data_IF_962826991871
#
_entry.id   IF_962826991871
#
_cell.length_a   1.000
_cell.length_b   1.000
_cell.length_c   1.000
_cell.angle_alpha   90.00
_cell.angle_beta   90.00
_cell.angle_gamma   90.00
#
_symmetry.space_group_name_H-M   'P 1'
#
loop_
_entity.id
_entity.type
_entity.pdbx_description
1 polymer ?
#
# COMPACT_ATOMS: atom_id res chain seq x y z
N UNK A 1 -7.96 9.12 8.31
CA UNK A 1 -7.58 9.69 6.97
C UNK A 1 -5.79 9.84 6.96
N UNK A 2 -5.49 8.59 6.31
CA UNK A 2 -3.65 9.41 5.56
C UNK A 2 -4.07 10.28 4.24
N UNK A 3 -4.04 11.43 4.21
CA UNK A 3 -4.00 12.09 3.03
C UNK A 3 -2.52 12.11 2.89
N UNK A 4 -1.90 11.49 1.91
CA UNK A 4 -0.67 11.78 1.55
C UNK A 4 0.00 12.63 0.70
N UNK A 5 -1.37 13.37 0.57
CA UNK A 5 -0.61 14.68 -0.34
C UNK A 5 -1.18 15.72 0.09
N UNK A 6 -1.29 15.72 2.05
CA UNK A 6 -1.08 17.21 2.69
C UNK A 6 -0.13 17.45 3.18
N UNK A 7 0.71 18.26 3.34
CA UNK A 7 1.95 18.30 4.50
C UNK A 7 1.51 19.53 5.37
N UNK A 8 1.29 19.43 6.70
CA UNK A 8 0.55 20.19 7.88
C UNK A 8 2.53 20.47 8.57
N UNK A 9 2.72 21.74 8.48
CA UNK A 9 3.92 22.22 9.14
C UNK A 9 3.61 23.04 9.89
N UNK A 10 4.08 23.34 11.25
CA UNK A 10 3.78 24.71 12.31
C UNK A 10 5.04 25.55 12.16
N UNK A 11 4.33 26.56 12.09
CA UNK A 11 5.96 27.70 11.66
C UNK A 11 5.29 28.29 13.37
N UNK A 12 6.62 28.75 13.97
CA UNK A 12 6.32 29.74 14.69
C UNK A 12 7.90 30.68 15.14
N UNK A 13 7.46 31.96 15.32
CA UNK A 13 8.52 32.48 15.63
C UNK A 13 9.55 32.39 16.75
N UNK A 14 11.10 32.68 16.65
CA UNK A 14 11.99 32.15 17.81
C UNK A 14 11.39 32.90 18.91
N UNK A 15 11.21 33.98 18.51
CA UNK A 15 10.64 34.75 20.23
C UNK A 15 9.76 34.22 21.10
N UNK A 16 9.14 33.18 20.87
CA UNK A 16 8.46 32.46 21.35
C UNK A 16 9.02 30.94 21.84
N UNK A 17 10.52 30.81 21.51
CA UNK A 17 11.21 29.27 21.83
C UNK A 17 10.93 28.95 23.32
N UNK A 18 10.36 29.97 24.57
CA UNK A 18 10.10 29.56 26.06
C UNK A 18 8.99 28.50 26.01
N UNK A 19 8.45 28.56 24.65
CA UNK A 19 6.67 28.04 24.92
C UNK A 19 6.63 26.86 23.82
N UNK A 20 7.28 26.98 22.99
CA UNK A 20 7.40 25.34 22.12
C UNK A 20 7.67 24.26 22.67
N UNK A 21 8.12 23.73 23.66
CA UNK A 21 7.76 22.50 24.53
C UNK A 21 6.44 22.17 24.41
N UNK A 22 5.50 23.42 25.27
CA UNK A 22 4.41 23.23 25.86
C UNK A 22 3.72 23.15 24.01
N UNK A 23 4.30 23.52 23.12
CA UNK A 23 3.52 23.74 21.77
C UNK A 23 3.75 22.26 20.74
N UNK A 24 4.72 21.49 21.04
CA UNK A 24 4.93 20.11 20.22
C UNK A 24 4.95 19.12 20.97
N UNK A 25 5.20 19.41 22.17
CA UNK A 25 4.69 18.12 23.16
C UNK A 25 3.28 17.11 22.95
N UNK A 26 3.75 15.97 22.52
CA UNK A 26 3.06 14.89 22.46
C UNK A 26 2.10 14.49 20.67
N UNK A 27 2.80 16.02 20.05
CA UNK A 27 2.40 16.15 18.50
C UNK A 27 3.31 15.68 17.80
N UNK A 28 2.85 15.32 16.16
CA UNK A 28 3.79 14.64 15.41
C UNK A 28 4.17 15.40 14.11
N UNK A 29 3.06 16.97 14.51
CA UNK A 29 3.55 17.92 12.87
C UNK A 29 5.06 18.23 12.94
N UNK A 30 5.28 18.30 12.03
CA UNK A 30 7.00 18.70 11.96
C UNK A 30 6.40 20.59 11.82
N UNK A 31 8.10 20.70 13.02
CA UNK A 31 7.93 22.41 13.31
C UNK A 31 9.00 23.35 12.55
N UNK A 32 8.96 24.35 12.12
CA UNK A 32 9.44 25.26 11.65
C UNK A 32 9.97 26.30 12.42
N UNK A 33 11.02 27.25 12.51
CA UNK A 33 11.18 28.58 13.36
C UNK A 33 11.24 29.00 12.48
N UNK A 34 10.51 30.41 12.21
CA UNK A 34 10.72 31.82 11.79
C UNK A 34 11.54 32.74 12.11
N UNK A 35 12.77 32.99 11.92
CA UNK A 35 13.85 33.52 12.70
C UNK A 35 13.67 35.04 12.67
N UNK A 36 14.15 36.08 13.80
CA UNK A 36 14.67 37.34 13.66
C UNK A 36 15.29 37.64 13.12
N UNK A 37 17.04 37.06 12.93
CA UNK A 37 18.02 37.50 12.19
C UNK A 37 17.80 37.37 10.79
N UNK A 38 16.76 36.86 10.15
CA UNK A 38 16.16 36.56 8.88
C UNK A 38 15.21 37.38 8.68
N UNK A 39 14.54 38.06 9.50
CA UNK A 39 13.28 39.12 9.77
C UNK A 39 11.95 38.62 9.46
N UNK A 40 11.67 37.42 10.01
CA UNK A 40 10.24 36.47 10.07
C UNK A 40 9.47 36.53 8.38
N UNK A 41 10.69 35.86 7.34
CA UNK A 41 10.07 35.92 6.18
C UNK A 41 8.72 35.20 6.16
N UNK A 42 8.20 34.37 6.87
CA UNK A 42 7.27 33.54 6.66
C UNK A 42 5.80 33.96 7.42
N UNK A 43 6.27 34.95 8.58
CA UNK A 43 5.16 36.09 9.01
C UNK A 43 4.67 37.56 8.00
N UNK A 44 6.38 37.54 7.16
CA UNK A 44 5.83 39.37 6.47
C UNK A 44 5.73 38.89 4.86
N UNK A 45 6.52 37.62 4.45
CA UNK A 45 5.94 37.32 3.15
C UNK A 45 4.35 37.07 2.48
N UNK A 46 4.15 36.05 3.68
CA UNK A 46 2.92 35.74 3.47
C UNK A 46 1.41 36.70 4.36
N UNK A 47 1.85 37.76 5.23
CA UNK A 47 0.85 38.83 6.02
C UNK A 47 0.69 37.72 7.09
N UNK A 48 1.49 36.98 7.78
CA UNK A 48 0.96 35.89 8.73
C UNK A 48 0.27 36.52 10.17
N UNK A 49 -0.69 35.87 10.49
CA UNK A 49 -1.37 36.58 11.77
C UNK A 49 -1.53 35.16 12.55
N UNK A 50 -1.37 35.62 13.77
CA UNK A 50 -1.77 34.43 14.90
C UNK A 50 -2.75 33.78 14.68
N UNK A 51 -2.13 32.22 14.93
CA UNK A 51 -3.59 31.40 14.64
C UNK A 51 -4.46 31.40 13.57
N UNK A 52 -3.73 31.75 12.26
CA UNK A 52 -4.47 31.43 11.30
C UNK A 52 -3.60 30.07 10.19
N UNK A 53 -4.46 29.62 9.87
CA UNK A 53 -3.86 28.63 9.02
C UNK A 53 -4.17 29.33 7.22
N UNK A 54 -2.73 28.56 6.50
CA UNK A 54 -2.56 28.88 5.05
C UNK A 54 -2.44 27.31 4.43
N UNK A 55 -3.10 27.98 3.28
CA UNK A 55 -3.79 26.76 2.48
C UNK A 55 -2.49 26.96 1.21
N UNK A 56 -1.59 25.95 0.95
CA UNK A 56 -0.82 26.08 -0.52
C UNK A 56 -1.03 25.07 -1.24
N UNK A 57 -1.21 25.57 -2.98
CA UNK A 57 -1.09 24.43 -3.48
C UNK A 57 0.27 23.54 -3.27
N UNK A 58 0.35 22.67 -4.41
CA UNK A 58 1.54 22.21 -5.04
C UNK A 58 2.76 22.88 -5.42
N UNK A 59 2.49 24.08 -5.99
CA UNK A 59 3.65 25.24 -6.85
C UNK A 59 4.17 25.46 -5.64
N UNK A 60 3.34 25.67 -4.52
CA UNK A 60 3.87 26.40 -2.93
C UNK A 60 2.77 27.97 -3.56
N UNK A 61 1.77 28.22 -3.88
CA UNK A 61 1.07 29.05 -4.24
C UNK A 61 -0.04 29.49 -3.00
N UNK A 62 -0.06 30.41 -2.32
CA UNK A 62 -1.82 30.64 -1.55
C UNK A 62 -2.72 30.87 -2.00
N UNK A 63 -3.38 29.72 -1.55
CA UNK A 63 -4.23 29.35 -2.00
C UNK A 63 -5.82 30.18 -1.05
N UNK A 64 -5.54 30.55 -0.17
CA UNK A 64 -6.40 30.43 0.62
C UNK A 64 -5.52 30.55 2.52
N UNK A 65 -6.38 31.11 3.34
CA UNK A 65 -5.73 31.43 4.48
C UNK A 65 -7.19 31.40 5.63
N UNK A 66 -7.05 31.07 6.94
CA UNK A 66 -8.45 30.88 7.43
C UNK A 66 -7.70 31.42 9.18
N UNK A 67 -8.39 31.91 9.48
CA UNK A 67 -8.41 32.07 11.35
C UNK A 67 -9.04 31.02 12.05
N UNK A 68 -8.17 30.28 12.62
CA UNK A 68 -9.05 29.54 13.47
C UNK A 68 -8.89 29.58 14.97
N UNK A 69 -9.16 31.03 15.48
CA UNK A 69 -8.97 31.23 16.90
C UNK A 69 -10.53 31.28 17.42
N UNK A 70 -11.61 31.23 16.82
CA UNK A 70 -13.36 30.53 16.59
C UNK A 70 -12.95 28.81 17.03
N UNK A 71 -12.41 27.80 16.01
CA UNK A 71 -12.19 26.67 16.48
C UNK A 71 -11.74 25.95 17.71
N UNK A 72 -12.91 25.56 18.23
CA UNK A 72 -12.76 24.29 19.45
C UNK A 72 -12.36 22.85 19.01
N UNK A 73 -11.15 22.50 18.97
CA UNK A 73 -10.33 21.39 18.29
C UNK A 73 -11.15 19.99 19.09
N UNK A 74 -12.14 20.18 20.36
CA UNK A 74 -13.00 19.34 21.15
C UNK A 74 -14.63 19.80 20.15
N UNK A 75 -14.72 20.18 19.59
CA UNK A 75 -16.10 20.43 19.10
C UNK A 75 -16.09 19.48 17.46
N UNK A 76 -16.67 18.50 17.42
CA UNK A 76 -16.70 17.73 16.13
C UNK A 76 -16.89 18.63 14.99
N UNK A 77 -18.27 19.46 14.98
CA UNK A 77 -18.49 20.31 14.29
C UNK A 77 -17.26 20.68 12.94
N UNK A 78 -17.10 22.09 13.99
CA UNK A 78 -15.57 22.44 13.90
C UNK A 78 -14.78 21.92 13.03
N UNK A 79 -14.08 20.46 13.67
CA UNK A 79 -13.32 19.61 13.35
C UNK A 79 -13.79 19.24 11.59
N UNK A 80 -14.89 18.82 11.66
CA UNK A 80 -15.68 18.47 10.51
C UNK A 80 -15.89 19.34 9.71
N UNK A 81 -15.90 20.94 10.07
CA UNK A 81 -15.69 21.75 8.99
C UNK A 81 -14.20 22.05 8.36
N UNK A 82 -13.57 22.13 9.44
CA UNK A 82 -11.94 22.17 8.73
C UNK A 82 -11.78 20.85 7.64
N UNK A 83 -11.97 19.76 8.12
CA UNK A 83 -11.67 18.38 6.96
C UNK A 83 -12.83 18.44 5.75
N UNK A 84 -13.86 19.12 6.16
CA UNK A 84 -14.21 19.03 4.69
C UNK A 84 -13.81 20.43 3.95
N UNK A 85 -13.37 21.55 4.36
CA UNK A 85 -12.85 22.95 3.82
C UNK A 85 -11.41 22.12 3.27
N UNK A 86 -10.78 21.90 3.68
CA UNK A 86 -9.13 20.70 2.97
C UNK A 86 -9.51 19.92 2.36
N UNK A 87 -10.54 19.32 2.06
CA UNK A 87 -10.97 18.06 1.38
C UNK A 87 -11.97 18.99 -0.25
N UNK A 88 -12.38 19.90 -0.21
CA UNK A 88 -12.69 20.71 -1.05
C UNK A 88 -11.98 21.59 -1.72
N UNK A 89 -10.89 21.90 -0.89
CA UNK A 89 -9.82 22.96 -1.65
C UNK A 89 -8.70 21.64 -2.28
N UNK A 90 -8.82 20.54 -1.86
CA UNK A 90 -8.20 19.70 -2.23
C UNK A 90 -8.46 18.99 -3.56
N UNK A 91 -10.12 19.10 -3.92
CA UNK A 91 -11.03 19.02 -4.53
C UNK A 91 -10.69 19.75 -6.13
N UNK A 92 -10.43 20.97 -5.70
CA UNK A 92 -10.12 22.28 -6.64
C UNK A 92 -8.86 22.22 -7.15
N UNK A 93 -7.64 21.94 -6.45
CA UNK A 93 -6.17 22.15 -6.74
C UNK A 93 -5.49 21.17 -6.62
N UNK A 94 -6.48 19.47 -5.95
CA UNK A 94 -5.32 18.49 -5.86
C UNK A 94 -5.67 16.93 -6.90
N UNK A 95 -5.01 16.31 -7.10
CA UNK A 95 -5.12 15.17 -8.34
C UNK A 95 -6.94 14.59 -8.16
N UNK A 96 -7.62 14.53 -9.23
CA UNK A 96 -8.60 13.88 -9.13
C UNK A 96 -8.53 12.64 -8.90
N UNK A 97 -10.01 12.07 -8.23
CA UNK A 97 -9.88 10.85 -7.68
C UNK A 97 -10.68 10.38 -8.71
N UNK A 98 -10.61 9.38 -9.13
CA UNK A 98 -11.14 8.17 -10.41
C UNK A 98 -11.74 6.84 -9.21
N UNK A 99 -13.06 6.99 -8.96
CA UNK A 99 -13.69 5.57 -7.93
C UNK A 99 -14.18 4.06 -9.33
N UNK A 100 -13.25 3.12 -9.13
CA UNK A 100 -13.72 2.22 -9.93
C UNK A 100 -15.10 1.01 -9.00
N UNK A 101 -15.45 0.69 -9.26
CA UNK A 101 -17.00 0.63 -10.70
C UNK A 101 -17.76 2.22 -10.43
N UNK A 102 -17.40 2.96 -9.15
CA UNK A 102 -18.20 3.96 -9.37
C UNK A 102 -18.51 4.97 -10.39
N UNK A 103 -17.02 5.58 -10.73
CA UNK A 103 -17.11 7.28 -11.37
C UNK A 103 -16.96 6.16 -12.94
N UNK A 104 -15.95 5.42 -13.20
CA UNK A 104 -15.43 4.51 -14.48
C UNK A 104 -16.04 3.23 -14.31
N UNK A 105 -16.28 2.02 -15.39
CA UNK A 105 -16.65 1.00 -15.12
C UNK A 105 -15.56 -0.02 -15.16
N UNK A 106 -14.56 0.47 -15.62
CA UNK A 106 -13.04 -0.41 -15.82
C UNK A 106 -12.03 0.65 -15.17
N UNK A 107 -10.88 0.33 -14.90
CA UNK A 107 -9.65 0.66 -14.64
C UNK A 107 -8.20 1.32 -15.53
N UNK A 108 -8.03 0.64 -16.66
CA UNK A 108 -7.66 0.86 -17.94
C UNK A 108 -8.85 2.26 -18.76
N UNK A 109 -10.34 2.52 -18.23
CA UNK A 109 -10.87 3.73 -18.21
C UNK A 109 -10.60 4.82 -17.49
N UNK A 110 -10.20 4.63 -16.25
CA UNK A 110 -9.62 5.51 -15.56
C UNK A 110 -8.62 6.16 -15.38
N UNK A 111 -7.58 5.31 -16.21
CA UNK A 111 -6.03 5.50 -16.62
C UNK A 111 -6.29 6.66 -17.67
N UNK A 112 -6.49 6.18 -18.78
CA UNK A 112 -6.99 7.01 -19.60
C UNK A 112 -7.80 8.24 -19.59
N UNK A 113 -8.97 8.60 -18.42
CA UNK A 113 -8.81 9.58 -18.23
C UNK A 113 -8.31 10.45 -17.46
N UNK A 114 -7.06 10.12 -16.61
CA UNK A 114 -6.60 10.60 -15.52
C UNK A 114 -5.33 11.55 -16.04
N UNK A 115 -4.83 11.93 -15.46
CA UNK A 115 -3.71 13.10 -15.24
C UNK A 115 -2.74 12.81 -14.69
N UNK A 116 -1.06 13.53 -14.67
CA UNK A 116 -0.14 13.10 -13.93
C UNK A 116 -0.81 13.30 -12.61
N UNK A 117 -0.40 12.76 -11.30
CA UNK A 117 -0.88 13.32 -9.80
C UNK A 117 -2.28 12.65 -9.50
N UNK A 118 -2.93 11.84 -10.96
CA UNK A 118 -4.16 11.34 -10.11
C UNK A 118 -4.50 10.18 -9.94
N UNK A 119 -5.05 9.65 -8.83
CA UNK A 119 -5.54 8.95 -8.20
C UNK A 119 -6.92 7.56 -8.50
N UNK A 120 -6.49 6.69 -9.15
CA UNK A 120 -7.35 5.83 -9.27
C UNK A 120 -7.59 4.94 -7.88
N UNK A 121 -8.55 4.56 -7.33
CA UNK A 121 -8.85 4.01 -6.45
C UNK A 121 -10.07 2.90 -6.55
N UNK A 122 -9.76 1.96 -6.60
CA UNK A 122 -10.44 0.54 -6.93
C UNK A 122 -11.12 0.20 -5.78
N UNK A 123 -12.21 -0.02 -5.63
CA UNK A 123 -13.08 -0.97 -4.43
C UNK A 123 -12.79 -2.59 -4.71
N UNK A 124 -13.23 -3.37 -3.87
CA UNK A 124 -12.68 -4.65 -3.73
C UNK A 124 -13.89 -5.59 -5.16
N UNK A 125 -13.36 -6.47 -5.40
CA UNK A 125 -13.84 -6.85 -6.88
C UNK A 125 -12.20 -7.50 -7.43
N UNK A 126 -13.21 -8.27 -8.28
CA UNK A 126 -11.80 -9.31 -9.28
C UNK A 126 -12.00 -8.48 -10.82
N UNK A 127 -11.67 -8.23 -11.34
CA UNK A 127 -10.84 -7.50 -12.48
C UNK A 127 -10.35 -7.88 -13.13
N UNK A 128 -11.06 -8.16 -14.48
CA UNK A 128 -10.76 -9.21 -15.29
C UNK A 128 -9.74 -7.86 -16.38
N UNK A 129 -8.87 -7.35 -16.08
CA UNK A 129 -7.78 -6.68 -16.92
C UNK A 129 -7.01 -6.39 -16.99
N UNK A 130 -6.10 -5.70 -17.90
CA UNK A 130 -4.44 -5.70 -17.93
C UNK A 130 -4.43 -4.23 -17.97
N UNK A 131 -3.72 -3.44 -17.62
CA UNK A 131 -3.50 -1.84 -16.88
C UNK A 131 -2.17 -1.49 -18.02
N UNK A 132 -2.26 -0.55 -18.31
CA UNK A 132 -0.74 0.10 -18.71
C UNK A 132 -1.09 1.51 -18.34
N UNK A 133 -0.21 2.22 -17.53
CA UNK A 133 -0.40 3.48 -17.04
C UNK A 133 0.16 4.71 -18.12
N UNK A 134 0.25 4.40 -19.47
CA UNK A 134 0.46 5.15 -20.55
C UNK A 134 1.25 6.53 -20.26
N UNK A 135 2.27 6.12 -20.01
CA UNK A 135 3.08 7.22 -19.97
C UNK A 135 3.02 8.45 -18.55
N UNK A 136 2.07 7.70 -17.80
CA UNK A 136 1.23 8.56 -16.81
C UNK A 136 2.05 8.45 -15.44
N UNK A 137 2.28 9.65 -14.39
CA UNK A 137 2.82 9.51 -13.34
C UNK A 137 1.21 9.33 -12.71
N UNK A 138 0.42 8.36 -11.74
CA UNK A 138 -0.86 8.10 -11.38
C UNK A 138 -0.48 7.35 -10.19
N UNK A 139 -1.37 7.36 -9.34
CA UNK A 139 -1.60 6.32 -8.30
C UNK A 139 -2.38 5.56 -8.58
N UNK A 140 -2.11 4.29 -8.65
CA UNK A 140 -3.51 2.60 -8.75
C UNK A 140 -3.63 1.95 -7.58
N UNK A 141 -4.62 2.17 -7.30
CA UNK A 141 -4.80 1.83 -6.03
C UNK A 141 -6.12 1.07 -5.22
N UNK A 142 -5.83 0.24 -4.33
CA UNK A 142 -7.18 -0.30 -3.93
C UNK A 142 -7.52 0.68 -2.63
N UNK A 143 -8.65 0.65 -1.84
CA UNK A 143 -9.14 0.75 -0.55
C UNK A 143 -7.96 0.75 0.40
N UNK A 144 -6.70 0.13 0.16
CA UNK A 144 -5.52 0.12 1.19
C UNK A 144 -5.24 1.26 1.53
N UNK A 145 -4.89 2.44 0.25
CA UNK A 145 -4.81 3.77 -0.09
C UNK A 145 -5.05 4.45 1.12
N UNK A 146 -6.50 4.32 1.52
CA UNK A 146 -7.42 5.26 2.28
C UNK A 146 -7.70 4.90 3.61
N UNK A 147 -8.10 3.45 3.85
CA UNK A 147 -8.33 2.78 4.86
C UNK A 147 -7.39 2.21 5.69
N UNK A 148 -6.26 1.99 5.36
CA UNK A 148 -4.91 1.15 5.90
C UNK A 148 -5.23 -0.04 6.22
N UNK A 149 -6.35 -0.47 6.02
CA UNK A 149 -6.70 -2.16 6.27
C UNK A 149 -5.64 -3.32 5.05
N UNK A 150 -5.46 -4.16 5.69
CA UNK A 150 -4.79 -5.41 4.39
C UNK A 150 -5.88 -6.02 3.83
N UNK A 151 -7.10 -5.86 4.62
CA UNK A 151 -8.14 -6.63 3.97
C UNK A 151 -8.29 -6.32 2.58
N UNK A 152 -8.06 -5.02 1.98
CA UNK A 152 -8.51 -4.55 0.88
C UNK A 152 -7.27 -5.34 -0.19
N UNK A 153 -5.99 -5.56 0.15
CA UNK A 153 -5.18 -5.91 -0.88
C UNK A 153 -5.47 -7.24 -1.68
N UNK A 154 -5.98 -8.04 -0.18
CA UNK A 154 -6.49 -9.47 -1.24
C UNK A 154 -7.68 -9.52 -1.78
N UNK A 155 -8.87 -8.81 -1.69
CA UNK A 155 -10.00 -8.05 -2.30
C UNK A 155 -10.07 -7.94 -3.36
N UNK A 156 -9.02 -7.15 -3.66
CA UNK A 156 -8.76 -6.10 -4.95
C UNK A 156 -7.44 -6.52 -5.88
N UNK A 157 -8.76 -7.59 -7.02
CA UNK A 157 -7.40 -8.01 -7.76
C UNK A 157 -7.68 -7.97 -9.06
N UNK A 158 -6.30 -7.77 -9.89
CA UNK A 158 -5.95 -7.47 -11.59
C UNK A 158 -5.94 -8.82 -11.51
N UNK A 159 -6.79 -9.46 -12.61
CA UNK A 159 -6.76 -10.93 -13.35
C UNK A 159 -6.52 -10.72 -14.68
N UNK A 160 -5.28 -10.86 -14.81
CA UNK A 160 -5.00 -11.20 -16.62
C UNK A 160 -5.42 -12.16 -17.08
N UNK A 161 -6.33 -12.74 -16.86
CA UNK A 161 -6.95 -14.07 -17.73
C UNK A 161 -6.37 -14.99 -18.42
N UNK A 162 -4.53 -14.96 -17.88
CA UNK A 162 -3.67 -15.82 -18.93
C UNK A 162 -3.67 -15.15 -20.18
N UNK A 163 -3.81 -13.34 -20.91
CA UNK A 163 -3.98 -13.07 -22.05
C UNK A 163 -2.83 -12.21 -22.03
N UNK A 164 -2.30 -11.73 -21.19
CA UNK A 164 -0.59 -10.85 -21.21
C UNK A 164 -0.57 -10.37 -20.09
N UNK A 165 0.84 -9.68 -19.78
CA UNK A 165 1.27 -9.08 -18.36
C UNK A 165 -0.09 -8.06 -18.27
N UNK A 166 -0.18 -8.10 -16.80
CA UNK A 166 -1.42 -7.99 -15.66
C UNK A 166 -1.06 -6.39 -16.10
N UNK A 167 0.08 -5.73 -15.45
CA UNK A 167 0.25 -4.21 -15.24
C UNK A 167 1.39 -3.79 -15.70
N UNK A 168 1.47 -2.82 -16.85
CA UNK A 168 2.66 -2.20 -17.56
C UNK A 168 2.91 -0.78 -17.20
N UNK A 169 4.28 -0.42 -17.20
CA UNK A 169 4.77 0.68 -16.44
C UNK A 169 5.82 1.04 -17.21
N UNK A 170 5.42 1.66 -18.19
CA UNK A 170 6.65 1.63 -19.30
C UNK A 170 6.87 3.14 -19.96
N UNK A 171 7.77 4.03 -20.13
CA UNK A 171 7.70 5.38 -21.08
C UNK A 171 7.78 5.93 -20.19
N UNK A 172 8.94 6.33 -19.28
CA UNK A 172 9.60 7.20 -18.08
C UNK A 172 8.63 7.64 -17.09
N UNK A 173 7.94 7.02 -16.85
CA UNK A 173 7.16 7.28 -15.16
C UNK A 173 8.31 7.08 -14.15
N UNK A 174 8.33 8.27 -13.47
CA UNK A 174 9.40 8.53 -11.75
C UNK A 174 8.20 7.97 -10.47
N UNK A 175 8.98 8.26 -9.81
CA UNK A 175 8.82 7.40 -8.25
C UNK A 175 7.39 8.33 -8.10
N UNK A 176 6.54 9.07 -8.46
CA UNK A 176 5.66 9.89 -8.21
C UNK A 176 4.46 8.76 -9.11
N UNK A 177 4.68 7.59 -9.60
CA UNK A 177 3.56 6.92 -10.58
C UNK A 177 3.75 5.32 -9.23
N UNK A 178 2.76 5.24 -8.97
CA UNK A 178 2.51 4.11 -7.50
C UNK A 178 1.30 3.06 -8.14
N UNK A 179 1.68 2.33 -7.62
CA UNK A 179 0.99 0.51 -7.98
C UNK A 179 0.92 0.43 -6.11
N UNK A 180 -0.11 0.55 -5.78
CA UNK A 180 -0.35 0.43 -4.02
C UNK A 180 -1.24 -1.09 -3.62
N UNK A 181 -1.35 -1.77 -2.68
CA UNK A 181 -2.54 -2.46 -1.97
C UNK A 181 -3.34 -3.24 -2.88
N UNK A 182 -2.70 -4.11 -4.27
CA UNK A 182 -3.26 -4.50 -5.02
C UNK A 182 -2.93 -5.85 -4.99
N UNK A 183 -3.72 -6.79 -5.56
CA UNK A 183 -3.39 -8.46 -6.00
C UNK A 183 -3.76 -8.50 -7.29
N UNK A 184 -2.32 -9.11 -7.58
CA UNK A 184 -2.21 -9.31 -9.42
C UNK A 184 -1.85 -10.40 -9.61
N UNK A 185 -2.54 -10.95 -10.70
CA UNK A 185 -2.57 -12.56 -10.30
C UNK A 185 -2.82 -12.85 -11.89
N UNK A 186 -2.81 -14.17 -12.23
CA UNK A 186 -2.68 -14.63 -13.73
C UNK A 186 -2.52 -14.15 -14.89
N UNK A 187 -1.45 -13.43 -14.45
CA UNK A 187 -0.79 -12.69 -15.74
C UNK A 187 -0.06 -13.58 -16.56
N UNK A 188 -0.01 -13.43 -18.06
CA UNK A 188 1.10 -14.33 -18.99
C UNK A 188 1.96 -13.47 -19.97
N UNK A 189 3.23 -13.98 -19.43
CA UNK A 189 3.86 -12.79 -20.77
C UNK A 189 4.84 -14.32 -21.91
N UNK A 190 4.37 -13.94 -23.38
CA UNK A 190 5.16 -14.53 -23.75
C UNK A 190 6.74 -14.89 -24.06
N UNK A 191 7.42 -13.67 -23.20
CA UNK A 191 9.01 -13.57 -23.26
C UNK A 191 9.35 -12.81 -21.47
N UNK A 192 8.73 -11.65 -21.13
CA UNK A 192 9.05 -10.67 -20.06
C UNK A 192 8.39 -10.14 -19.44
N UNK A 193 7.77 -10.22 -18.03
CA UNK A 193 7.27 -9.55 -17.22
C UNK A 193 5.93 -10.29 -16.99
N UNK A 194 5.46 -11.64 -16.14
CA UNK A 194 4.16 -12.04 -16.49
C UNK A 194 3.15 -11.17 -15.65
N UNK A 195 3.75 -11.02 -14.52
CA UNK A 195 2.90 -9.85 -13.66
C UNK A 195 2.58 -8.57 -13.96
N UNK A 196 3.80 -7.89 -13.69
CA UNK A 196 4.27 -6.98 -13.93
C UNK A 196 5.54 -6.38 -14.50
N UNK A 197 5.58 -5.57 -15.78
CA UNK A 197 6.57 -4.98 -16.41
C UNK A 197 6.61 -3.59 -16.24
N UNK A 198 8.08 -3.65 -15.82
CA UNK A 198 8.37 -1.92 -15.79
C UNK A 198 9.73 -1.74 -16.66
N UNK A 199 9.51 -1.24 -17.46
CA UNK A 199 10.13 -0.36 -18.56
C UNK A 199 10.41 0.64 -18.86
N UNK A 200 11.84 0.87 -18.78
CA UNK A 200 12.20 2.59 -19.06
C UNK A 200 11.43 3.51 -17.92
N UNK A 201 11.09 3.01 -16.71
CA UNK A 201 10.29 4.18 -15.63
C UNK A 201 11.01 3.70 -14.01
N UNK A 202 9.93 4.51 -13.43
CA UNK A 202 10.92 4.30 -11.65
C UNK A 202 9.85 3.93 -10.64
N UNK A 203 8.72 3.61 -11.18
CA UNK A 203 7.53 3.43 -9.81
C UNK A 203 7.86 2.79 -8.86
N UNK A 204 6.84 3.12 -7.83
CA UNK A 204 7.11 2.76 -6.38
C UNK A 204 5.82 1.19 -6.54
N UNK A 205 6.53 0.14 -6.07
CA UNK A 205 4.88 -0.93 -5.93
C UNK A 205 5.26 -0.89 -4.53
N UNK A 206 4.16 -0.79 -4.12
CA UNK A 206 4.36 -0.71 -2.28
C UNK A 206 2.89 -1.52 -1.68
N UNK A 207 2.87 -2.62 -0.78
CA UNK A 207 2.26 -3.77 -0.22
C UNK A 207 1.32 -4.51 -1.03
N UNK A 208 1.83 -4.68 -2.61
CA UNK A 208 1.10 -5.68 -3.27
C UNK A 208 1.25 -6.94 -3.09
N UNK A 209 0.20 -7.94 -3.62
CA UNK A 209 0.27 -9.34 -3.88
C UNK A 209 0.66 -9.32 -5.58
N UNK A 210 1.33 -10.27 -5.49
CA UNK A 210 1.61 -10.44 -6.98
C UNK A 210 2.06 -11.93 -7.02
N UNK A 211 0.80 -12.92 -7.85
CA UNK A 211 1.26 -14.23 -7.76
C UNK A 211 0.79 -14.98 -8.61
N UNK A 212 0.77 -16.13 -8.87
CA UNK A 212 0.21 -16.91 -10.35
C UNK A 212 0.65 -16.68 -11.22
N UNK A 213 1.47 -15.68 -11.26
CA UNK A 213 2.07 -14.98 -12.84
C UNK A 213 3.21 -16.02 -13.56
N UNK A 214 2.92 -16.02 -14.78
CA UNK A 214 4.16 -16.83 -15.86
C UNK A 214 4.26 -16.16 -17.00
N UNK A 215 5.74 -16.15 -16.92
CA UNK A 215 6.40 -16.00 -17.85
C UNK A 215 7.22 -16.93 -19.40
N UNK A 216 6.49 -17.18 -20.36
CA UNK A 216 6.77 -18.32 -20.92
C UNK A 216 7.59 -18.14 -22.12
N UNK A 217 7.92 -19.61 -22.96
CA UNK A 217 8.78 -19.34 -24.21
C UNK A 217 9.72 -19.32 -23.57
N UNK A 218 11.10 -19.76 -24.85
CA UNK A 218 12.43 -19.60 -25.07
C UNK A 218 12.89 -18.59 -24.33
N UNK A 219 14.05 -18.46 -23.01
CA UNK A 219 14.15 -16.99 -22.94
C UNK A 219 13.24 -16.52 -21.95
N UNK A 220 12.21 -16.69 -20.82
CA UNK A 220 11.36 -15.92 -20.21
C UNK A 220 12.08 -15.21 -19.32
N UNK A 221 11.13 -14.31 -18.62
CA UNK A 221 12.40 -13.06 -17.65
C UNK A 221 11.10 -12.74 -16.97
N UNK A 222 11.25 -12.90 -15.64
CA UNK A 222 10.37 -12.17 -14.62
C UNK A 222 8.99 -12.81 -14.51
N UNK A 223 8.65 -13.98 -13.96
CA UNK A 223 7.56 -14.13 -14.05
C UNK A 223 6.27 -13.03 -13.33
N UNK A 224 6.66 -13.25 -11.86
CA UNK A 224 5.90 -11.53 -10.94
C UNK A 224 6.23 -10.48 -11.53
N UNK A 225 7.87 -10.46 -11.97
CA UNK A 225 8.25 -8.71 -12.35
C UNK A 225 9.17 -8.93 -13.07
N UNK A 226 9.41 -7.82 -14.16
CA UNK A 226 10.41 -8.00 -14.74
C UNK A 226 10.86 -6.71 -15.32
N UNK A 227 12.22 -5.77 -14.73
CA UNK A 227 12.65 -4.33 -15.00
C UNK A 227 13.25 -4.46 -15.67
N UNK A 228 13.46 -3.60 -16.36
CA UNK A 228 14.28 -3.24 -17.76
C UNK A 228 14.40 -2.28 -18.16
N UNK A 229 15.50 -1.99 -19.18
CA UNK A 229 15.77 -0.62 -20.05
C UNK A 229 16.40 0.73 -18.90
N UNK A 230 16.87 0.63 -17.96
CA UNK A 230 17.24 1.86 -17.38
C UNK A 230 16.39 2.14 -15.58
N UNK A 231 15.52 0.75 -15.72
CA UNK A 231 14.63 1.50 -14.84
C UNK A 231 14.94 1.16 -13.44
N UNK A 232 14.78 2.37 -12.19
CA UNK A 232 14.96 2.29 -11.00
C UNK A 232 13.87 2.25 -9.56
N UNK A 233 13.17 0.97 -9.88
CA UNK A 233 11.65 1.60 -9.45
C UNK A 233 11.89 0.76 -7.66
N UNK A 234 10.99 1.09 -6.72
CA UNK A 234 11.16 0.63 -5.31
C UNK A 234 9.77 -0.16 -5.13
N UNK A 235 10.30 -0.98 -4.09
CA UNK A 235 9.54 -2.67 -3.71
C UNK A 235 9.59 -2.17 -2.29
N UNK A 236 8.08 -2.07 -1.72
CA UNK A 236 8.23 -1.81 -0.47
C UNK A 236 6.69 -3.03 0.05
N UNK A 237 7.29 -3.90 1.04
CA UNK A 237 6.13 -4.68 1.77
C UNK A 237 5.19 -5.83 0.34
N UNK A 238 5.77 -5.56 -0.34
CA UNK A 238 5.42 -6.61 -1.16
C UNK A 238 5.15 -8.27 -1.34
N UNK A 239 3.93 -8.97 -1.26
CA UNK A 239 3.90 -10.15 -1.32
C UNK A 239 4.69 -10.75 -2.61
N UNK A 240 5.62 -11.48 -3.29
CA UNK A 240 5.95 -12.23 -4.43
C UNK A 240 5.75 -13.74 -4.54
N UNK A 241 4.92 -14.36 -5.03
CA UNK A 241 4.97 -15.83 -4.74
C UNK A 241 4.39 -16.49 -5.80
N UNK A 242 4.53 -17.91 -5.81
CA UNK A 242 4.04 -18.86 -6.93
C UNK A 242 3.84 -18.11 -8.00
N UNK A 243 5.18 -17.23 -8.26
CA UNK A 243 5.24 -16.88 -9.65
C UNK A 243 6.30 -17.54 -10.61
N UNK A 244 6.15 -18.06 -12.27
CA UNK A 244 6.75 -19.32 -12.76
C UNK A 244 7.07 -18.80 -13.89
N UNK A 245 8.41 -18.85 -14.34
CA UNK A 245 9.09 -19.07 -15.72
C UNK A 245 9.30 -20.27 -16.47
N UNK A 246 8.75 -20.82 -16.97
CA UNK A 246 8.99 -21.81 -17.71
C UNK A 246 8.54 -21.70 -18.85
N UNK A 247 8.85 -23.24 -20.04
CA UNK A 247 8.45 -23.24 -21.46
C UNK A 247 9.11 -24.31 -21.98
N UNK A 248 9.01 -24.74 -23.06
CA UNK A 248 9.49 -25.86 -23.91
C UNK A 248 11.02 -25.88 -24.37
N UNK A 249 12.05 -25.00 -24.20
CA UNK A 249 13.33 -25.35 -24.63
C UNK A 249 13.76 -25.91 -24.12
N UNK A 250 14.50 -26.86 -24.70
CA UNK A 250 16.08 -27.51 -24.11
C UNK A 250 17.14 -27.25 -24.13
N UNK A 251 16.39 -25.39 -22.80
CA UNK A 251 17.73 -24.98 -22.66
C UNK A 251 17.70 -24.35 -21.21
N UNK A 252 18.58 -24.40 -20.32
CA UNK A 252 18.34 -23.47 -19.36
C UNK A 252 18.48 -22.13 -19.15
N UNK A 253 17.46 -21.40 -19.49
CA UNK A 253 17.61 -19.67 -20.29
C UNK A 253 15.86 -19.28 -19.33
N UNK A 254 15.83 -19.65 -18.29
CA UNK A 254 14.37 -19.20 -17.20
C UNK A 254 14.81 -18.45 -16.39
N UNK A 255 14.71 -17.09 -16.30
CA UNK A 255 14.97 -16.55 -15.24
C UNK A 255 13.88 -15.44 -14.54
N UNK A 256 14.36 -15.27 -12.85
CA UNK A 256 13.40 -14.91 -12.05
C UNK A 256 12.17 -14.63 -12.00
N UNK A 257 11.67 -16.43 -11.24
CA UNK A 257 10.65 -16.69 -11.23
C UNK A 257 9.93 -15.45 -10.38
N UNK A 258 10.21 -14.52 -9.24
CA UNK A 258 9.67 -13.76 -8.55
C UNK A 258 10.25 -12.39 -9.42
N UNK A 259 11.08 -11.96 -9.41
CA UNK A 259 11.75 -10.36 -9.57
C UNK A 259 13.07 -10.70 -10.82
N UNK A 260 12.67 -10.43 -12.04
CA UNK A 260 13.85 -10.79 -13.11
C UNK A 260 14.10 -8.85 -12.93
N UNK A 261 15.52 -8.74 -13.07
CA UNK A 261 16.13 -7.06 -13.59
C UNK A 261 17.24 -7.47 -14.86
N UNK A 262 16.98 -6.36 -15.74
CA UNK A 262 18.26 -6.57 -16.74
C UNK A 262 19.43 -5.54 -16.04
N UNK A 263 20.77 -5.94 -17.00
CA UNK A 263 21.82 -5.04 -16.57
C UNK A 263 22.32 -4.01 -16.46
N UNK A 264 20.74 -3.29 -17.21
CA UNK A 264 21.03 -1.59 -17.17
C UNK A 264 20.39 -1.00 -15.69
N UNK A 265 19.57 -1.77 -15.45
CA UNK A 265 18.48 -1.48 -14.24
C UNK A 265 19.03 -1.31 -13.09
N UNK A 266 18.44 -0.78 -11.84
CA UNK A 266 18.58 -0.69 -10.50
C UNK A 266 17.82 -0.27 -9.19
N UNK A 267 16.61 -1.23 -9.04
CA UNK A 267 15.41 -1.38 -8.23
C UNK A 267 16.27 -0.94 -6.63
N UNK A 268 15.37 -0.95 -5.84
CA UNK A 268 15.23 -1.17 -4.48
C UNK A 268 14.66 -1.83 -4.01
N UNK A 269 14.57 -3.29 -3.69
CA UNK A 269 14.20 -3.92 -3.66
C UNK A 269 13.83 -4.29 -1.69
N UNK A 270 13.20 -3.34 -1.00
CA UNK A 270 12.49 -3.76 0.65
C UNK A 270 13.46 -2.35 1.11
N UNK A 271 13.51 -1.84 2.50
CA UNK A 271 13.84 -1.01 3.01
C UNK A 271 13.71 -0.65 4.47
N UNK A 272 13.35 -1.71 5.23
CA UNK A 272 13.35 -1.49 7.04
C UNK A 272 12.86 -2.94 7.10
N UNK A 273 13.09 -3.33 8.87
CA UNK A 273 12.22 -4.57 8.98
C UNK A 273 10.80 -4.27 8.72
N UNK A 274 9.92 -3.52 8.95
CA UNK A 274 8.54 -3.40 9.18
C UNK A 274 7.74 -3.21 7.32
N UNK A 275 8.47 -3.28 6.61
CA UNK A 275 8.78 -2.44 4.78
C UNK A 275 9.52 -3.11 4.08
N UNK A 276 10.23 -4.91 4.59
CA UNK A 276 10.71 -5.18 3.23
C UNK A 276 9.96 -6.47 2.87
N UNK A 277 10.10 -7.16 1.55
CA UNK A 277 9.38 -7.57 0.62
C UNK A 277 8.82 -9.27 1.23
N UNK A 278 7.96 -9.84 0.65
CA UNK A 278 8.23 -11.50 1.18
C UNK A 278 8.35 -12.27 -0.56
N UNK A 279 9.26 -12.81 -0.49
CA UNK A 279 9.56 -13.64 -2.06
C UNK A 279 9.64 -14.93 -1.20
N UNK A 280 8.97 -16.19 -1.86
CA UNK A 280 8.92 -17.34 -1.70
C UNK A 280 7.86 -18.35 -3.27
N UNK A 281 8.21 -19.26 -3.14
CA UNK A 281 7.40 -20.06 -4.12
C UNK A 281 7.93 -19.94 -5.49
N UNK A 282 8.47 -19.26 -5.52
CA UNK A 282 8.46 -18.78 -7.20
C UNK A 282 9.44 -19.80 -7.98
N UNK A 283 9.52 -19.89 -9.86
CA UNK A 283 9.66 -21.02 -10.09
C UNK A 283 10.72 -20.45 -11.46
N UNK A 284 11.96 -20.44 -11.18
CA UNK A 284 12.55 -20.38 -12.74
C UNK A 284 13.69 -21.19 -12.61
N UNK A 285 14.76 -21.39 -13.69
CA UNK A 285 15.80 -22.50 -13.65
C UNK A 285 17.00 -21.34 -12.86
N UNK A 286 16.75 -20.17 -12.77
CA UNK A 286 18.32 -19.34 -11.81
C UNK A 286 17.24 -17.93 -11.39
N UNK A 287 17.73 -18.24 -10.51
CA UNK A 287 16.67 -17.03 -9.25
C UNK A 287 15.63 -17.11 -9.11
N UNK A 288 15.26 -17.96 -8.41
CA UNK A 288 13.32 -18.57 -8.59
C UNK A 288 13.17 -17.03 -7.89
N UNK A 289 13.68 -16.75 -6.63
CA UNK A 289 12.96 -15.33 -6.18
C UNK A 289 13.66 -13.97 -6.72
N UNK A 290 14.93 -13.71 -6.95
CA UNK A 290 15.83 -12.69 -7.29
C UNK A 290 16.65 -12.96 -8.22
N UNK A 291 16.66 -12.29 -9.36
CA UNK A 291 17.52 -12.73 -10.80
C UNK A 291 18.16 -11.53 -11.05
N UNK A 292 19.06 -11.04 -11.31
CA UNK A 292 19.86 -10.14 -11.80
C UNK A 292 20.63 -10.10 -13.39
N UNK A 293 20.45 -9.79 -14.68
CA UNK A 293 21.40 -10.04 -15.23
C UNK A 293 23.02 -9.54 -15.46
N UNK A 294 23.56 -10.40 -15.24
CA UNK A 294 25.16 -9.91 -15.31
C UNK A 294 25.65 -8.73 -16.04
N UNK A 295 26.32 -7.59 -15.69
CA UNK A 295 26.40 -6.45 -17.01
C UNK A 295 27.57 -6.94 -17.70
N UNK A 296 27.90 -6.53 -19.24
CA UNK A 296 29.07 -6.83 -19.87
C UNK A 296 30.59 -6.96 -18.92
N UNK A 297 30.91 -5.95 -18.30
CA UNK A 297 31.76 -5.25 -17.60
C UNK A 297 31.49 -5.95 -15.70
N UNK A 298 31.99 -6.99 -15.57
CA UNK A 298 31.83 -7.20 -13.90
C UNK A 298 32.60 -6.66 -13.04
N UNK A 299 34.07 -6.00 -13.66
CA UNK A 299 35.08 -5.04 -12.63
C UNK A 299 33.95 -4.20 -11.51
N UNK A 300 33.39 -3.65 -12.18
CA UNK A 300 32.70 -2.55 -11.66
C UNK A 300 31.07 -2.78 -11.22
N UNK A 301 31.01 -4.11 -10.83
CA UNK A 301 29.55 -4.03 -10.81
C UNK A 301 29.16 -3.56 -9.33
N UNK A 302 28.09 -3.16 -9.30
CA UNK A 302 27.23 -2.72 -6.98
C UNK A 302 26.15 -3.68 -7.28
N UNK A 303 26.29 -4.31 -6.00
CA UNK A 303 24.81 -4.86 -5.91
C UNK A 303 24.23 -4.41 -5.60
N UNK A 304 22.38 -4.69 -5.93
CA UNK A 304 21.19 -4.11 -5.66
C UNK A 304 20.70 -4.51 -4.48
N UNK A 305 20.37 -3.11 -3.65
CA UNK A 305 19.85 -3.20 -2.53
C UNK A 305 18.72 -3.91 -2.32
N UNK A 306 18.61 -5.02 -1.50
CA UNK A 306 17.61 -6.21 -1.13
C UNK A 306 17.51 -6.25 -0.11
N UNK A 307 17.49 -5.23 1.25
CA UNK A 307 17.75 -5.15 2.61
C UNK A 307 16.21 -5.96 3.18
N UNK A 308 15.86 -6.35 4.12
CA UNK A 308 14.78 -6.89 5.24
C UNK A 308 13.69 -7.33 4.49
N UNK A 309 14.45 -8.18 3.28
CA UNK A 309 13.33 -8.97 3.08
C UNK A 309 13.39 -10.30 3.46
N UNK A 310 12.27 -10.90 3.32
CA UNK A 310 12.03 -12.55 3.37
C UNK A 310 11.93 -13.53 2.58
N UNK A 311 12.79 -14.19 2.45
CA UNK A 311 13.00 -15.32 1.70
C UNK A 311 12.52 -16.79 2.41
N UNK A 312 12.31 -17.85 1.46
CA UNK A 312 11.98 -18.99 1.82
C UNK A 312 13.10 -19.31 3.06
N UNK A 313 14.25 -19.46 2.35
CA UNK A 313 15.47 -19.27 3.21
C UNK A 313 16.37 -18.45 3.70
N UNK A 314 16.79 -17.90 4.35
CA UNK A 314 17.90 -17.31 4.48
C UNK A 314 19.08 -17.37 5.33
N UNK A 315 20.57 -17.30 4.76
CA UNK A 315 20.44 -16.77 3.79
C UNK A 315 19.70 -17.86 2.36
N UNK A 316 19.16 -17.35 1.47
CA UNK A 316 18.51 -17.92 0.10
C UNK A 316 19.61 -18.95 -0.15
N UNK A 317 19.06 -20.30 -0.91
CA UNK A 317 20.23 -20.80 -1.83
C UNK A 317 20.48 -20.23 -3.35
N UNK A 318 21.74 -20.35 -3.47
CA UNK A 318 22.36 -19.97 -5.06
C UNK A 318 22.76 -20.89 -5.35
N UNK A 319 22.74 -20.92 -6.82
CA UNK A 319 21.90 -19.59 -7.51
C UNK A 319 20.48 -19.66 -7.91
N UNK A 320 20.37 -20.69 -7.09
CA UNK A 320 18.29 -21.46 -7.28
C UNK A 320 17.72 -20.01 -6.89
N UNK A 321 17.64 -19.56 -5.70
CA UNK A 321 16.82 -18.63 -5.01
C UNK A 321 17.38 -17.28 -5.80
N UNK A 322 18.54 -16.68 -5.24
CA UNK A 322 18.89 -15.67 -5.61
C UNK A 322 20.17 -15.48 -6.72
N UNK A 323 20.49 -15.11 -8.16
CA UNK A 323 21.12 -14.73 -8.47
C UNK A 323 21.46 -13.53 -9.55
N UNK A 324 22.96 -13.58 -10.13
CA UNK A 324 24.24 -13.98 -8.75
C UNK A 324 24.36 -13.30 -7.29
N UNK A 325 24.95 -14.96 -6.75
CA UNK A 325 25.24 -14.23 -5.42
C UNK A 325 25.92 -12.74 -5.13
N UNK A 326 26.54 -12.07 -6.08
CA UNK A 326 27.22 -10.96 -5.75
C UNK A 326 26.41 -10.18 -6.32
N UNK A 327 25.28 -10.02 -6.86
CA UNK A 327 24.14 -9.25 -8.02
C UNK A 327 23.37 -8.41 -7.05
N UNK A 328 23.38 -8.73 -5.94
CA UNK A 328 22.49 -8.40 -4.41
C UNK A 328 23.21 -7.94 -3.00
N UNK A 329 22.72 -6.94 -2.41
CA UNK A 329 22.82 -6.87 -0.72
C UNK A 329 21.88 -7.35 -0.12
N UNK A 330 22.06 -8.22 0.36
CA UNK A 330 20.61 -9.01 0.91
C UNK A 330 20.86 -8.99 2.31
N UNK A 331 21.83 -7.65 2.90
CA UNK A 331 21.44 -6.96 4.32
C UNK A 331 20.61 -7.40 5.25
N UNK A 332 20.39 -8.04 6.15
CA UNK A 332 18.93 -8.38 7.21
C UNK A 332 18.20 -8.93 6.56
N UNK A 333 18.43 -10.11 5.90
CA UNK A 333 17.31 -10.66 5.22
C UNK A 333 17.29 -11.51 6.29
N UNK A 334 15.52 -12.35 6.30
CA UNK A 334 14.80 -12.58 7.27
C UNK A 334 14.57 -14.26 6.67
N UNK A 335 14.82 -15.26 7.46
CA UNK A 335 14.42 -16.52 6.57
C UNK A 335 12.65 -16.35 6.90
N UNK A 336 11.45 -16.47 6.18
CA UNK A 336 10.44 -17.09 6.42
C UNK A 336 10.38 -18.34 6.91
N UNK A 337 10.05 -18.50 8.88
CA UNK A 337 10.38 -19.63 9.17
C UNK A 337 9.48 -20.83 8.72
N UNK A 338 10.00 -21.55 8.00
CA UNK A 338 9.08 -22.58 7.75
C UNK A 338 9.70 -23.67 9.29
N UNK A 339 9.26 -23.17 10.04
CA UNK A 339 8.61 -23.98 11.08
C UNK A 339 7.67 -22.84 11.69
N UNK A 340 6.79 -22.42 10.87
CA UNK A 340 5.64 -21.93 11.31
C UNK A 340 5.40 -20.27 11.69
N UNK A 341 6.41 -19.33 11.52
CA UNK A 341 6.19 -18.06 11.22
C UNK A 341 6.74 -17.26 9.83
N UNK A 342 5.18 -17.50 9.00
CA UNK A 342 4.80 -16.95 8.40
C UNK A 342 4.49 -15.77 9.21
N UNK A 343 4.91 -14.66 8.41
CA UNK A 343 4.44 -13.17 9.30
C UNK A 343 2.92 -12.82 8.61
N UNK A 344 2.50 -13.60 8.93
CA UNK A 344 1.44 -14.04 9.92
C UNK A 344 0.52 -13.51 8.88
N UNK A 345 -0.46 -14.28 8.59
CA UNK A 345 -1.68 -14.81 9.21
C UNK A 345 -1.28 -15.07 10.51
N UNK A 346 -1.84 -14.20 11.70
CA UNK A 346 -1.18 -14.63 13.25
C UNK A 346 -1.58 -16.27 12.95
N UNK A 347 -0.70 -17.14 14.17
CA UNK A 347 -1.51 -18.10 14.35
C UNK A 347 -2.81 -18.22 15.42
N UNK A 348 -2.73 -16.96 15.33
CA UNK A 348 -4.12 -16.66 16.01
C UNK A 348 -4.96 -16.05 14.64
N UNK A 349 -6.15 -16.05 15.09
CA UNK A 349 -7.63 -15.10 14.61
C UNK A 349 -7.33 -13.68 14.47
N UNK A 350 -7.38 -13.46 12.58
CA UNK A 350 -7.01 -11.91 12.94
C UNK A 350 -8.51 -11.12 12.64
N UNK A 351 -8.94 -9.98 13.49
CA UNK A 351 -9.95 -9.50 13.49
C UNK A 351 -9.67 -8.39 12.79
N UNK A 352 -10.30 -7.89 11.62
CA UNK A 352 -10.32 -6.88 10.56
C UNK A 352 -11.17 -5.60 10.76
N UNK A 353 -11.17 -4.61 10.79
CA UNK A 353 -11.82 -3.38 10.85
C UNK A 353 -12.98 -3.57 10.04
N UNK A 354 -14.33 -2.98 10.54
CA UNK A 354 -15.60 -3.00 9.54
C UNK A 354 -15.58 -1.86 8.73
N UNK A 355 -16.20 -2.16 8.19
CA UNK A 355 -16.46 -1.49 6.45
C UNK A 355 -17.86 -1.32 6.09
N UNK A 356 -18.55 -0.24 5.49
CA UNK A 356 -17.91 0.64 6.44
C UNK A 356 -18.17 1.25 7.79
N UNK A 357 -17.37 2.50 8.14
CA UNK A 357 -17.50 3.14 9.39
C UNK A 357 -16.36 4.38 8.96
N UNK A 358 -17.47 5.48 9.40
CA UNK A 358 -18.84 5.46 9.77
C UNK A 358 -20.00 4.42 9.16
N UNK A 359 -20.98 3.88 9.47
CA UNK A 359 -21.73 3.01 8.74
C UNK A 359 -23.20 3.28 9.15
N UNK A 360 -24.38 3.26 7.85
CA UNK A 360 -25.94 3.61 7.72
C UNK A 360 -26.15 2.88 6.73
N UNK A 361 -27.13 1.85 6.81
CA UNK A 361 -27.65 1.33 8.10
C UNK A 361 -26.63 0.05 8.73
N UNK A 362 -25.86 -0.53 8.03
CA UNK A 362 -25.00 -1.67 7.78
C UNK A 362 -23.61 -1.60 7.78
N UNK A 363 -22.69 -2.36 8.29
CA UNK A 363 -21.00 -2.59 8.29
C UNK A 363 -20.82 -4.32 7.97
N UNK A 364 -20.15 -4.15 7.15
CA UNK A 364 -19.46 -5.05 7.38
C UNK A 364 -17.92 -6.00 7.87
N UNK A 365 -18.05 -6.69 8.38
CA UNK A 365 -16.27 -6.97 8.64
C UNK A 365 -16.34 -8.41 8.44
N UNK A 366 -14.51 -8.87 8.70
CA UNK A 366 -14.26 -10.19 8.78
C UNK A 366 -12.77 -10.57 10.03
N UNK A 367 -13.57 -11.93 10.36
CA UNK A 367 -12.34 -12.91 10.58
C UNK A 367 -11.46 -13.96 10.10
N UNK A 368 -10.34 -13.71 9.95
CA UNK A 368 -9.26 -14.63 8.93
C UNK A 368 -9.23 -15.51 10.45
N UNK A 369 -9.03 -16.94 10.11
CA UNK A 369 -8.27 -17.99 10.91
C UNK A 369 -7.55 -19.24 10.07
N UNK A 370 -6.64 -19.03 11.26
CA UNK A 370 -5.98 -19.93 10.30
C UNK A 370 -6.03 -21.38 10.09
N UNK A 371 -6.69 -22.00 11.73
CA UNK A 371 -7.06 -23.14 12.05
C UNK A 371 -8.21 -23.19 12.56
N UNK A 372 -8.90 -24.05 12.44
CA UNK A 372 -10.51 -24.18 13.04
C UNK A 372 -10.74 -23.76 14.71
N UNK A 373 -11.31 -22.77 14.59
CA UNK A 373 -11.13 -22.70 16.43
C UNK A 373 -12.41 -21.89 16.49
N UNK A 374 -12.63 -22.08 17.79
CA UNK A 374 -14.11 -21.32 18.69
C UNK A 374 -14.06 -20.11 18.69
N UNK A 375 -14.87 -19.30 18.32
CA UNK A 375 -15.11 -17.88 18.94
C UNK A 375 -16.29 -17.37 18.72
N UNK A 376 -16.65 -16.11 19.60
CA UNK A 376 -17.48 -15.75 19.81
C UNK A 376 -17.33 -13.86 19.46
N UNK A 377 -18.27 -13.48 18.91
CA UNK A 377 -18.40 -11.91 18.21
C UNK A 377 -19.24 -11.31 18.68
N UNK A 378 -18.99 -10.16 20.02
CA UNK A 378 -20.00 -9.63 20.23
C UNK A 378 -20.25 -8.17 20.13
N UNK A 379 -21.00 -7.49 19.84
CA UNK A 379 -21.43 -6.14 20.65
C UNK A 379 -21.56 -5.46 21.39
N UNK A 380 -21.00 -4.09 21.52
CA UNK A 380 -21.21 -3.71 23.17
C UNK A 380 -20.80 -1.75 23.09
N UNK A 381 -22.22 -1.50 23.56
CA UNK A 381 -21.90 0.26 23.62
C UNK A 381 -21.16 0.55 24.31
N UNK A 382 -21.23 2.06 24.63
CA UNK A 382 -19.94 2.82 25.06
C UNK A 382 -19.51 2.64 26.76
N UNK A 383 -21.09 2.09 26.98
CA UNK A 383 -21.01 1.44 28.76
C UNK A 383 -20.59 0.78 28.57
N UNK A 384 -20.28 -0.54 28.18
CA UNK A 384 -19.91 -1.75 28.24
C UNK A 384 -21.02 -2.86 28.33
N UNK A 385 -22.10 -2.00 28.12
CA UNK A 385 -23.53 -2.91 28.11
C UNK A 385 -23.70 -4.11 26.23
N UNK A 386 -23.50 -5.36 26.64
CA UNK A 386 -23.44 -6.54 25.37
C UNK A 386 -24.62 -5.86 24.94
N UNK A 387 -24.99 -5.92 23.08
CA UNK A 387 -25.97 -5.50 22.48
C UNK A 387 -26.66 -6.39 21.96
N UNK A 388 -25.58 -7.03 21.19
CA UNK A 388 -25.97 -8.58 20.29
C UNK A 388 -24.66 -9.49 20.01
N UNK A 389 -25.19 -10.52 19.95
CA UNK A 389 -24.17 -11.63 19.21
C UNK A 389 -23.98 -12.03 18.18
N UNK A 390 -23.02 -11.60 17.47
CA UNK A 390 -23.17 -11.59 15.92
C UNK A 390 -22.87 -13.31 15.91
N UNK A 391 -21.98 -13.96 16.12
CA UNK A 391 -21.36 -15.25 15.69
C UNK A 391 -21.21 -15.66 17.34
N UNK A 392 -21.54 -17.20 17.00
CA UNK A 392 -20.32 -18.03 18.63
C UNK A 392 -20.88 -19.17 17.74
N UNK A 393 -19.50 -19.84 18.07
CA UNK A 393 -19.42 -20.82 17.29
C UNK A 393 -17.40 -21.61 16.99
N UNK A 394 -17.89 -22.36 15.95
CA UNK A 394 -16.73 -22.79 15.13
C UNK A 394 -16.50 -22.06 13.75
N UNK A 395 -15.19 -21.84 13.64
CA UNK A 395 -14.86 -21.13 12.52
C UNK A 395 -13.68 -21.92 11.53
N UNK A 396 -13.65 -22.35 10.39
CA UNK A 396 -12.65 -23.13 9.84
C UNK A 396 -11.54 -22.03 9.18
N UNK A 397 -10.44 -22.63 8.98
CA UNK A 397 -9.62 -22.13 7.88
C UNK A 397 -10.03 -21.29 7.25
N UNK A 398 -9.77 -20.08 7.32
CA UNK A 398 -9.78 -19.07 5.95
C UNK A 398 -10.37 -18.31 6.43
N UNK A 399 -11.24 -17.25 5.45
CA UNK A 399 -11.75 -15.93 6.06
C UNK A 399 -13.38 -16.11 5.86
N UNK A 400 -13.76 -15.41 6.92
CA UNK A 400 -15.09 -15.34 7.58
C UNK A 400 -15.64 -13.83 7.12
N UNK A 401 -17.03 -13.54 6.48
CA UNK A 401 -17.85 -12.54 6.30
C UNK A 401 -18.54 -12.32 7.60
N UNK A 402 -18.60 -11.19 8.49
CA UNK A 402 -20.11 -11.03 9.39
C UNK A 402 -20.64 -9.82 8.54
N UNK A 403 -22.26 -9.14 9.13
CA UNK A 403 -22.50 -8.46 9.01
C UNK A 403 -23.32 -7.89 10.11
N UNK A 404 -23.13 -6.55 10.53
CA UNK A 404 -24.16 -6.10 11.22
C UNK A 404 -25.01 -4.69 11.29
N UNK A 405 -25.92 -4.86 11.75
CA UNK A 405 -27.01 -4.08 11.38
C UNK A 405 -27.98 -2.99 12.60
N UNK A 406 -27.27 -2.18 13.62
CA UNK A 406 -28.07 -1.63 14.56
C UNK A 406 -29.63 -1.16 14.06
N UNK A 407 -30.79 -2.17 14.28
CA UNK A 407 -32.55 -1.95 13.11
C UNK A 407 -33.17 -1.01 14.81
N UNK A 408 -32.24 -0.89 15.89
CA UNK A 408 -33.30 0.11 16.85
C UNK A 408 -32.38 0.80 17.99
N UNK A 409 -31.11 0.66 17.58
CA UNK A 409 -30.21 1.39 18.63
C UNK A 409 -29.83 2.93 17.61
N UNK A 410 -29.47 3.70 19.09
CA UNK A 410 -28.81 5.18 18.54
C UNK A 410 -27.81 5.36 17.90
N UNK A 411 -27.90 6.61 17.21
CA UNK A 411 -26.66 6.78 16.45
C UNK A 411 -25.50 6.94 17.30
N UNK A 412 -23.96 6.76 17.42
CA UNK A 412 -23.31 6.52 18.14
C UNK A 412 -22.55 5.55 18.05
N UNK A 413 -20.86 5.09 18.83
CA UNK A 413 -20.23 4.25 19.03
C UNK A 413 -20.36 2.95 19.56
N UNK A 414 -20.19 1.90 19.03
CA UNK A 414 -19.73 0.91 19.42
C UNK A 414 -18.69 0.02 19.29
N UNK A 415 -18.99 -0.78 20.36
CA UNK A 415 -17.52 -1.83 19.95
C UNK A 415 -17.79 -3.07 19.97
N UNK A 416 -17.00 -3.74 18.80
CA UNK A 416 -17.49 -5.06 18.33
C UNK A 416 -16.02 -5.73 18.65
N UNK A 417 -16.53 -7.34 19.60
CA UNK A 417 -15.61 -7.80 20.36
C UNK A 417 -15.02 -9.07 19.97
N UNK A 418 -14.18 -9.72 19.24
CA UNK A 418 -14.20 -10.70 19.06
C UNK A 418 -13.70 -11.79 19.86
N UNK A 419 -13.81 -12.22 20.60
CA UNK A 419 -13.01 -13.51 21.89
C UNK A 419 -13.05 -14.99 20.77
N UNK A 420 -11.46 -15.65 21.48
CA UNK A 420 -11.17 -16.92 21.32
C UNK A 420 -10.34 -17.19 22.54
N UNK A 421 -10.00 -18.94 22.08
CA UNK A 421 -9.21 -19.09 23.65
C UNK A 421 -7.67 -18.88 23.30
N UNK A 422 -7.68 -17.86 22.09
CA UNK A 422 -5.63 -17.38 22.55
C UNK A 422 -6.50 -16.03 22.31
N UNK A 423 -7.00 -15.28 21.66
CA UNK A 423 -6.85 -13.90 21.08
C UNK A 423 -7.92 -13.07 21.79
N UNK A 424 -7.82 -11.90 22.29
CA UNK A 424 -9.31 -11.04 22.02
C UNK A 424 -8.76 -10.35 21.59
N UNK A 425 -9.76 -9.47 20.75
CA UNK A 425 -9.27 -8.22 19.87
C UNK A 425 -10.77 -7.20 19.88
N UNK A 426 -10.72 -6.00 19.31
CA UNK A 426 -12.06 -5.22 19.56
C UNK A 426 -11.79 -4.20 18.57
N UNK A 427 -12.55 -4.25 17.57
CA UNK A 427 -12.80 -2.97 16.53
C UNK A 427 -14.40 -1.94 17.04
N UNK A 428 -14.13 -0.40 16.90
CA UNK A 428 -14.39 0.37 16.98
C UNK A 428 -15.44 0.32 15.51
N UNK A 429 -16.91 0.55 15.79
CA UNK A 429 -17.90 1.03 14.67
C UNK A 429 -18.68 2.21 15.12
N UNK A 430 -18.93 3.58 14.34
CA UNK A 430 -19.32 4.37 14.35
C UNK A 430 -20.77 4.23 13.51
N UNK A 431 -21.95 3.97 14.15
CA UNK A 431 -23.20 3.94 13.47
C UNK A 431 -23.94 5.49 13.24
N UNK A 432 -24.21 5.99 12.04
CA UNK A 432 -24.97 7.23 11.80
C UNK A 432 -26.08 6.58 11.15
N UNK A 433 -27.63 7.86 11.27
CA UNK A 433 -28.66 7.11 10.71
C UNK A 433 -28.89 8.41 9.37
#
# INVERSE_FOLDING_TARGET
MGVNDISIIGVGKDAYNDDLPGMVEGRILPWVEDTEDDGYPVWTDYGAVQRSTYFFDRDGQLVNSMNITQFLPDDPNDYSYLINYILDLRSENGPAIFRVPEDTISIQGAIELAENGDIILISPGSYRERIDFLDKNITVASLFFSEFDPFFIGETILDGDTTGTVVTIAGGQDHSAILIGLTIENGYSDQTGGGVLIDHADPILDRNIIRNNHAGSCGGEGGGVAIINESYPYFFGNDIYNNEVSGVCDCVCYFGGGIYVDSTSWPIVGGSVTIGNTLYSNYADYGMQLFRQPPADTLNWTPIFAHHNQFDICPPDFPEDVFPENGWDLENCHTLGIGYDIPMIPDKIFFHQNYPNPFNPRTYFMVSSHNETEVELKVFDIKGRMIEVIFNGILNSGSHHFQWSPKNHPTGLYFIHLSSNESKQTRKAIYVK
#
